data_IF_104591904793
#
_entry.id   IF_104591904793
#
_cell.length_a   1.000
_cell.length_b   1.000
_cell.length_c   1.000
_cell.angle_alpha   90.00
_cell.angle_beta   90.00
_cell.angle_gamma   90.00
#
_symmetry.space_group_name_H-M   'P 1'
#
loop_
_entity.id
_entity.type
_entity.pdbx_description
1 polymer ?
#
# COMPACT_ATOMS: atom_id res chain seq x y z
N UNK A 1 12.41 3.45 -14.85
CA UNK A 1 11.28 3.42 -14.03
C UNK A 1 10.68 2.28 -13.67
N UNK A 2 10.36 1.23 -15.11
CA UNK A 2 9.28 0.35 -14.67
C UNK A 2 9.68 -0.78 -14.21
N UNK A 3 10.48 -1.66 -13.82
CA UNK A 3 10.48 -2.64 -12.76
C UNK A 3 10.38 -2.47 -11.66
N UNK A 4 11.24 -1.50 -10.99
CA UNK A 4 11.15 -1.13 -9.59
C UNK A 4 9.97 -0.52 -9.08
N UNK A 5 9.32 0.62 -9.98
CA UNK A 5 7.85 0.80 -9.75
C UNK A 5 6.66 -0.41 -9.49
N UNK A 6 6.76 -0.93 -10.40
CA UNK A 6 6.27 -1.53 -10.43
C UNK A 6 6.10 -2.72 -9.30
N UNK A 7 7.32 -3.14 -9.02
CA UNK A 7 7.67 -4.05 -7.33
C UNK A 7 6.89 -3.36 -6.39
N UNK A 8 7.15 -1.95 -6.40
CA UNK A 8 6.91 -0.80 -5.45
C UNK A 8 5.48 -1.42 -5.30
N UNK A 9 4.57 -1.19 -6.42
CA UNK A 9 2.95 -1.03 -6.40
C UNK A 9 2.82 -2.40 -6.16
N UNK A 10 3.12 -3.54 -6.24
CA UNK A 10 3.26 -4.97 -5.65
C UNK A 10 3.17 -5.13 -4.30
N UNK A 11 4.37 -4.58 -3.77
CA UNK A 11 4.51 -4.77 -2.08
C UNK A 11 3.22 -3.45 -1.56
N UNK A 12 2.80 -2.65 -2.16
CA UNK A 12 1.57 -1.85 -1.73
C UNK A 12 0.45 -2.63 -1.82
N UNK A 13 -0.02 -3.27 -2.65
CA UNK A 13 -1.30 -4.14 -2.81
C UNK A 13 -1.27 -5.23 -2.18
N UNK A 14 0.01 -5.96 -1.54
CA UNK A 14 0.12 -7.29 -0.60
C UNK A 14 -0.18 -6.98 0.95
N UNK A 15 0.17 -5.30 1.22
CA UNK A 15 -0.41 -4.58 2.09
C UNK A 15 -1.56 -4.12 2.60
N UNK A 16 -2.16 -3.78 1.41
CA UNK A 16 -3.85 -3.31 1.21
C UNK A 16 -4.60 -4.91 1.85
N UNK A 17 -4.31 -5.98 1.07
CA UNK A 17 -4.74 -7.13 1.57
C UNK A 17 -4.31 -7.79 3.12
N UNK A 18 -3.40 -7.46 3.23
CA UNK A 18 -3.43 -7.46 4.43
C UNK A 18 -3.24 -6.75 6.06
N UNK A 19 -4.23 -5.63 5.79
CA UNK A 19 -4.48 -4.29 6.26
C UNK A 19 -3.30 -3.44 7.16
N UNK A 20 -2.30 -3.75 6.10
CA UNK A 20 -0.97 -3.07 6.66
C UNK A 20 -1.00 -1.22 6.36
N UNK A 21 -0.46 -0.55 7.04
CA UNK A 21 -0.03 0.79 6.83
C UNK A 21 0.84 1.45 5.70
N UNK A 22 0.67 1.86 4.79
CA UNK A 22 0.57 2.24 3.19
C UNK A 22 1.76 3.42 3.38
N UNK A 23 1.73 4.31 4.60
CA UNK A 23 2.65 5.73 5.00
C UNK A 23 2.46 5.67 6.12
N UNK A 24 3.93 6.56 6.57
CA UNK A 24 4.24 6.60 7.75
C UNK A 24 4.39 7.86 7.76
N UNK A 25 4.65 8.57 9.41
CA UNK A 25 4.83 10.04 9.25
C UNK A 25 6.16 10.30 8.83
N UNK A 26 7.14 9.49 8.37
CA UNK A 26 8.37 10.05 8.59
C UNK A 26 8.70 10.36 6.88
N UNK A 27 7.86 9.74 6.17
CA UNK A 27 7.74 9.68 5.07
C UNK A 27 6.70 10.71 4.35
N UNK A 28 5.42 11.32 4.86
CA UNK A 28 4.68 12.06 4.09
C UNK A 28 4.62 12.72 4.82
N UNK A 29 4.71 12.80 6.56
CA UNK A 29 3.59 13.77 7.63
C UNK A 29 2.60 13.50 7.86
N UNK A 30 1.93 12.22 7.96
CA UNK A 30 0.45 12.21 8.42
C UNK A 30 1.21 11.50 10.10
N UNK A 31 0.51 11.76 10.86
CA UNK A 31 -0.12 11.88 12.12
C UNK A 31 0.25 10.62 12.81
N UNK A 32 -0.32 9.11 12.32
CA UNK A 32 0.42 8.14 12.40
C UNK A 32 0.30 7.41 11.29
N UNK A 33 0.96 5.91 11.22
CA UNK A 33 0.80 5.07 10.12
C UNK A 33 -0.82 4.79 9.56
N UNK A 34 -1.06 4.87 8.33
CA UNK A 34 -1.93 5.01 7.64
C UNK A 34 -2.65 4.06 6.93
N UNK A 35 -3.61 2.96 6.68
CA UNK A 35 -3.78 2.20 5.74
C UNK A 35 -4.82 2.47 4.35
N UNK A 36 -4.75 2.32 3.74
CA UNK A 36 -5.74 2.64 2.45
C UNK A 36 -5.52 1.47 1.27
N UNK A 37 -6.10 2.16 0.27
CA UNK A 37 -6.67 0.98 -0.96
C UNK A 37 -7.60 0.16 -0.62
N UNK A 38 -8.22 -0.23 -2.04
CA UNK A 38 -9.29 -0.89 -2.08
C UNK A 38 -8.89 -1.97 -2.97
N UNK A 39 -9.66 -3.17 -2.83
CA UNK A 39 -9.46 -4.80 -3.67
C UNK A 39 -10.77 -4.39 -4.05
N UNK A 40 -10.47 -4.45 -5.87
CA UNK A 40 -11.80 -4.54 -6.48
C UNK A 40 -11.58 -5.96 -6.96
N UNK A 41 -12.86 -6.20 -6.71
CA UNK A 41 -13.61 -7.92 -7.36
C UNK A 41 -13.53 -8.38 -6.09
N UNK A 42 -14.14 -9.02 -5.16
CA UNK A 42 -13.98 -10.28 -3.99
C UNK A 42 -12.90 -11.45 -5.19
N UNK A 43 -12.34 -12.38 -5.10
CA UNK A 43 -12.82 -14.04 -5.01
C UNK A 43 -13.99 -14.48 -5.09
N UNK A 44 -14.56 -14.81 -5.50
CA UNK A 44 -15.75 -15.58 -5.64
C UNK A 44 -15.34 -16.58 -5.04
#
# INVERSE_FOLDING_TARGET
GDALEAQAFGVLAARVTRGLPLTFPGTTGVAQPLTGGRVMGAPR
#
